data_IF_695164708730
#
_entry.id   IF_695164708730
#
_cell.length_a   1.000
_cell.length_b   1.000
_cell.length_c   1.000
_cell.angle_alpha   90.00
_cell.angle_beta   90.00
_cell.angle_gamma   90.00
#
_symmetry.space_group_name_H-M   'P 1'
#
loop_
_entity.id
_entity.type
_entity.pdbx_description
1 polymer ?
#
# COMPACT_ATOMS: atom_id res chain seq x y z
N UNK A 1 3.05 -5.59 11.81
CA UNK A 1 1.58 -5.62 11.21
C UNK A 1 2.51 -6.02 9.50
N UNK A 2 1.84 -6.80 8.77
CA UNK A 2 1.73 -7.33 7.18
C UNK A 2 0.66 -6.34 6.53
N UNK A 3 1.66 -5.93 6.21
CA UNK A 3 0.74 -4.20 5.01
C UNK A 3 0.33 -4.63 3.67
N UNK A 4 1.07 -5.57 3.10
CA UNK A 4 0.52 -6.12 1.79
C UNK A 4 -0.80 -6.73 2.01
N UNK A 5 -0.72 -7.70 2.79
CA UNK A 5 -1.64 -8.49 3.26
C UNK A 5 -3.24 -7.66 3.54
N UNK A 6 -2.99 -6.59 4.59
CA UNK A 6 -4.03 -5.32 4.78
C UNK A 6 -4.44 -4.63 3.30
N UNK A 7 -3.49 -4.53 2.69
CA UNK A 7 -4.10 -3.77 1.87
C UNK A 7 -4.72 -4.55 0.60
N UNK A 8 -4.29 -5.91 0.34
CA UNK A 8 -5.10 -6.46 -0.48
C UNK A 8 -6.62 -7.02 0.23
N UNK A 9 -6.64 -7.24 1.80
CA UNK A 9 -7.55 -6.80 2.29
C UNK A 9 -8.58 -5.85 1.77
N UNK A 10 -8.35 -4.66 1.94
CA UNK A 10 -9.01 -3.60 1.42
C UNK A 10 -9.47 -3.33 0.56
N UNK A 11 -8.55 -3.87 -0.59
CA UNK A 11 -8.51 -3.73 -1.94
C UNK A 11 -10.17 -4.82 -2.45
N UNK A 12 -9.99 -5.87 -1.28
CA UNK A 12 -11.23 -7.61 -2.00
C UNK A 12 -12.43 -6.65 -1.05
N UNK A 13 -12.43 -5.80 0.12
CA UNK A 13 -13.45 -4.98 0.21
C UNK A 13 -14.51 -4.57 -0.52
N UNK A 14 -13.43 -3.80 -1.22
CA UNK A 14 -13.43 -2.26 -1.06
C UNK A 14 -14.19 -2.48 -3.06
N UNK A 15 -13.58 -2.90 -3.90
CA UNK A 15 -13.29 -2.96 -5.03
C UNK A 15 -13.70 -4.06 -6.09
N UNK A 16 -15.40 -4.69 -6.36
CA UNK A 16 -15.83 -5.98 -6.70
C UNK A 16 -14.84 -7.02 -7.57
N UNK A 17 -13.96 -5.81 -8.63
CA UNK A 17 -13.35 -6.51 -9.52
C UNK A 17 -12.08 -7.52 -9.28
N UNK A 18 -11.46 -6.57 -7.83
CA UNK A 18 -10.54 -7.38 -7.32
C UNK A 18 -10.48 -8.73 -6.89
N UNK A 19 -12.03 -8.62 -5.63
CA UNK A 19 -12.64 -9.51 -5.08
C UNK A 19 -12.92 -10.76 -6.01
N UNK A 20 -13.76 -10.66 -7.07
CA UNK A 20 -14.05 -11.45 -8.31
C UNK A 20 -12.95 -12.11 -8.78
N UNK A 21 -11.53 -11.53 -8.88
CA UNK A 21 -10.23 -12.17 -9.85
C UNK A 21 -9.11 -11.85 -8.85
N UNK A 22 -9.04 -12.61 -7.91
CA UNK A 22 -8.41 -12.24 -6.77
C UNK A 22 -6.78 -12.74 -7.38
N UNK A 23 -6.48 -13.71 -8.67
CA UNK A 23 -5.80 -13.63 -9.53
C UNK A 23 -4.66 -12.26 -10.28
N UNK A 24 -5.54 -11.49 -10.40
CA UNK A 24 -5.31 -10.44 -11.16
C UNK A 24 -4.74 -9.18 -10.01
N UNK A 25 -4.75 -9.52 -9.19
CA UNK A 25 -4.18 -8.66 -7.84
C UNK A 25 -2.74 -9.20 -7.75
N UNK A 26 -1.61 -8.58 -7.90
CA UNK A 26 -0.22 -8.86 -7.38
C UNK A 26 0.19 -7.65 -6.89
N UNK A 27 1.01 -8.26 -5.68
CA UNK A 27 1.59 -7.24 -4.66
C UNK A 27 3.10 -7.47 -4.60
N UNK A 28 4.01 -6.46 -4.37
CA UNK A 28 5.14 -6.59 -4.73
C UNK A 28 5.85 -5.73 -4.05
N UNK A 29 6.94 -6.28 -2.87
CA UNK A 29 7.23 -5.08 -1.89
C UNK A 29 9.16 -5.21 -2.79
N UNK A 30 9.36 -4.01 -2.82
CA UNK A 30 10.59 -3.25 -3.53
C UNK A 30 11.43 -2.40 -2.45
N UNK A 31 12.93 -2.25 -2.91
CA UNK A 31 13.72 -1.35 -1.85
C UNK A 31 13.74 -1.69 -0.29
N UNK A 32 13.45 -2.13 0.13
CA UNK A 32 13.15 -3.34 1.17
C UNK A 32 14.76 -2.82 1.98
N UNK A 33 14.34 -2.53 3.17
CA UNK A 33 15.84 -1.79 4.14
C UNK A 33 14.82 -2.34 5.41
N UNK A 34 15.90 -2.49 6.39
CA UNK A 34 15.84 -2.52 8.09
C UNK A 34 16.46 -1.10 8.62
N UNK A 35 15.45 -0.76 9.59
CA UNK A 35 16.22 0.49 10.21
C UNK A 35 15.89 0.36 11.67
N UNK A 36 17.10 -0.28 12.45
CA UNK A 36 17.29 -0.48 13.56
C UNK A 36 17.56 0.92 14.47
N UNK A 37 17.29 1.19 15.38
CA UNK A 37 17.67 2.11 16.81
C UNK A 37 18.20 1.48 17.69
N UNK A 38 19.67 1.41 18.00
CA UNK A 38 20.55 0.95 18.84
C UNK A 38 20.00 1.20 19.64
N UNK A 39 18.88 1.37 20.43
CA UNK A 39 18.73 1.60 22.45
C UNK A 39 18.28 -0.05 22.61
N UNK A 40 18.38 0.09 23.83
CA UNK A 40 18.70 -1.07 24.56
C UNK A 40 17.50 -2.19 24.01
N UNK A 41 16.31 -1.95 23.80
CA UNK A 41 15.25 -2.58 22.98
C UNK A 41 15.51 -2.70 22.09
N UNK A 42 15.16 -4.12 21.64
CA UNK A 42 15.35 -4.41 19.88
C UNK A 42 14.58 -4.20 18.87
N UNK A 43 14.41 -3.04 18.42
CA UNK A 43 13.44 -1.95 17.60
C UNK A 43 13.85 -1.80 16.42
N UNK A 44 13.23 -2.46 15.38
CA UNK A 44 13.46 -2.02 14.12
C UNK A 44 12.03 -1.77 13.28
N UNK A 45 12.44 -1.36 12.23
CA UNK A 45 10.85 -1.16 10.95
C UNK A 45 11.82 -1.34 9.62
N UNK A 46 10.66 -1.71 8.86
CA UNK A 46 10.73 -1.94 7.42
C UNK A 46 10.53 -0.92 6.74
N UNK A 47 11.30 -0.56 6.06
CA UNK A 47 10.83 0.33 5.00
C UNK A 47 11.10 -0.40 3.72
N UNK A 48 10.15 0.38 2.95
CA UNK A 48 10.35 -0.62 1.70
C UNK A 48 9.01 0.59 0.63
N UNK A 49 9.05 0.22 -0.64
CA UNK A 49 7.98 0.12 -1.44
C UNK A 49 7.03 -0.66 -2.10
N UNK A 50 5.63 -0.57 -1.82
CA UNK A 50 4.53 -1.48 -1.60
C UNK A 50 4.16 -1.52 -3.24
N UNK A 51 4.41 -2.57 -3.88
CA UNK A 51 3.99 -1.81 -5.64
C UNK A 51 2.59 -2.82 -5.38
N UNK A 52 1.49 -2.21 -6.50
CA UNK A 52 0.37 -2.82 -6.78
C UNK A 52 -0.01 -3.02 -8.34
N UNK A 53 -0.11 -4.18 -8.57
CA UNK A 53 -0.45 -4.26 -9.73
C UNK A 53 -1.58 -5.26 -10.19
N UNK A 54 -2.84 -4.19 -10.92
CA UNK A 54 -4.08 -4.63 -11.52
C UNK A 54 -3.68 -5.46 -13.14
N UNK A 55 -3.90 -6.64 -12.94
CA UNK A 55 -4.41 -6.69 -14.49
C UNK A 55 -5.67 -6.72 -15.09
N UNK A 56 -6.05 -6.40 -16.48
CA UNK A 56 -7.36 -6.27 -17.20
C UNK A 56 -8.26 -5.20 -16.57
N UNK A 57 -8.02 -4.78 -15.91
CA UNK A 57 -8.98 -3.54 -15.65
C UNK A 57 -9.18 -2.80 -16.11
N UNK A 58 -10.61 -2.50 -16.58
CA UNK A 58 -11.62 -1.88 -17.89
C UNK A 58 -12.64 -0.85 -16.95
N UNK A 59 -12.80 -0.81 -15.90
CA UNK A 59 -13.17 0.20 -14.75
C UNK A 59 -12.96 1.41 -14.57
N UNK A 60 -13.61 2.33 -13.97
CA UNK A 60 -12.83 3.74 -13.68
C UNK A 60 -11.70 3.39 -12.30
N UNK A 61 -10.76 4.09 -12.77
CA UNK A 61 -9.34 3.95 -11.59
C UNK A 61 -9.38 4.46 -10.85
N UNK A 62 -10.68 5.56 -10.84
CA UNK A 62 -10.57 6.16 -9.22
C UNK A 62 -11.44 5.08 -8.02
N UNK A 63 -11.65 3.60 -8.74
CA UNK A 63 -12.35 2.94 -8.05
C UNK A 63 -11.51 2.58 -6.91
N UNK A 64 -9.77 2.05 -7.58
CA UNK A 64 -8.80 1.64 -7.08
C UNK A 64 -8.09 2.89 -6.41
N UNK A 65 -7.72 3.46 -6.64
CA UNK A 65 -7.31 4.94 -5.92
C UNK A 65 -8.17 5.52 -4.28
N UNK A 66 -9.26 5.39 -4.64
CA UNK A 66 -10.27 6.09 -3.43
C UNK A 66 -9.81 4.72 -2.03
N UNK A 67 -9.98 3.42 -2.07
CA UNK A 67 -9.40 2.35 -1.37
C UNK A 67 -7.99 2.35 -0.61
N UNK A 68 -7.14 2.72 -1.89
CA UNK A 68 -5.85 2.59 -1.39
C UNK A 68 -5.59 4.04 -0.69
N UNK A 69 -5.97 4.93 -0.69
CA UNK A 69 -5.78 6.66 -0.29
C UNK A 69 -6.90 6.46 1.30
N UNK A 70 -7.75 5.56 1.40
CA UNK A 70 -8.36 5.55 2.83
C UNK A 70 -7.54 4.31 3.46
N UNK A 71 -7.11 3.43 2.97
CA UNK A 71 -6.00 2.43 3.59
C UNK A 71 -4.85 2.93 3.94
N UNK A 72 -4.25 3.84 3.41
CA UNK A 72 -3.00 4.92 3.84
C UNK A 72 -3.23 5.85 4.67
N UNK A 73 -4.36 6.44 4.70
CA UNK A 73 -4.60 7.28 5.82
C UNK A 73 -4.82 6.16 7.22
N UNK A 74 -5.31 4.87 7.39
CA UNK A 74 -5.44 4.45 8.59
C UNK A 74 -3.89 3.67 8.63
N UNK A 75 -3.37 3.29 7.42
CA UNK A 75 -2.19 2.46 7.99
C UNK A 75 -0.78 3.46 8.29
N UNK A 76 -0.58 3.89 7.71
CA UNK A 76 0.22 5.77 7.07
C UNK A 76 0.34 7.00 7.78
N UNK A 77 -0.80 7.54 8.42
CA UNK A 77 -0.97 8.57 9.10
C UNK A 77 0.39 9.39 9.18
N UNK A 78 1.37 8.78 9.52
CA UNK A 78 2.72 9.88 9.47
C UNK A 78 2.91 10.53 8.49
N UNK A 79 2.79 9.51 7.22
CA UNK A 79 3.41 9.77 6.25
C UNK A 79 2.45 10.87 5.42
N UNK A 80 0.86 10.48 5.21
CA UNK A 80 0.21 11.72 5.00
C UNK A 80 -0.09 13.03 5.57
N UNK A 81 0.28 12.86 6.91
CA UNK A 81 0.34 14.19 7.61
C UNK A 81 1.59 15.32 7.51
N UNK A 82 3.28 14.83 6.73
CA UNK A 82 3.93 15.18 6.44
C UNK A 82 4.16 15.84 5.01
N UNK A 83 4.39 17.01 5.06
CA UNK A 83 4.05 17.43 3.12
C UNK A 83 5.17 17.16 2.77
N UNK A 84 6.21 16.22 3.30
CA UNK A 84 7.86 16.41 2.11
C UNK A 84 7.42 14.62 2.16
N UNK A 85 6.97 14.07 2.25
CA UNK A 85 6.45 12.49 2.51
C UNK A 85 5.35 11.93 1.47
N UNK A 86 4.48 12.95 1.70
CA UNK A 86 3.14 12.83 1.23
C UNK A 86 3.02 12.73 -0.51
N UNK A 87 3.94 13.78 -0.66
CA UNK A 87 4.11 14.20 -2.35
C UNK A 87 4.79 12.37 -3.07
N UNK A 88 5.29 11.82 -2.34
CA UNK A 88 5.98 10.62 -2.75
C UNK A 88 5.19 9.57 -2.29
N UNK A 89 4.05 9.33 -1.44
CA UNK A 89 4.01 8.36 -0.40
C UNK A 89 3.26 7.37 -1.84
N UNK A 90 2.14 8.00 -2.69
CA UNK A 90 1.49 7.62 -3.06
C UNK A 90 1.73 7.90 -4.84
N UNK A 91 2.63 6.83 -5.74
CA UNK A 91 2.31 6.85 -7.42
C UNK A 91 1.53 6.00 -8.09
N UNK A 92 1.18 6.22 -8.93
CA UNK A 92 0.42 5.03 -10.01
C UNK A 92 1.20 5.51 -11.50
N UNK A 93 0.95 4.55 -12.22
CA UNK A 93 1.17 4.28 -13.56
C UNK A 93 0.50 3.04 -14.44
N UNK A 94 0.07 3.93 -15.23
CA UNK A 94 -1.28 3.14 -16.26
C UNK A 94 -0.80 2.58 -17.64
#
# INVERSE_FOLDING_TARGET
MNKPQSLRHALNKAVPYVRNNPDKLHLFVDNGSLVATGASSMSWEYRYTLNAVIEDFSGDQNLLMAPVLLWLRDNQPDAINNPALREKLFTFEV
#
